data_IF_796310054084
#
_entry.id   IF_796310054084
#
_cell.length_a   1.000
_cell.length_b   1.000
_cell.length_c   1.000
_cell.angle_alpha   90.00
_cell.angle_beta   90.00
_cell.angle_gamma   90.00
#
_symmetry.space_group_name_H-M   'P 1'
#
loop_
_entity.id
_entity.type
_entity.pdbx_description
1 polymer ?
#
# COMPACT_ATOMS: atom_id res chain seq x y z
N UNK A 1 18.07 25.50 -16.15
CA UNK A 1 18.59 24.71 -15.23
C UNK A 1 19.33 23.38 -14.80
N UNK A 2 20.04 23.12 -14.17
CA UNK A 2 21.27 21.63 -14.55
C UNK A 2 20.48 21.06 -13.85
N UNK A 3 20.74 20.27 -14.93
CA UNK A 3 19.85 18.47 -14.40
C UNK A 3 20.81 17.51 -13.87
N UNK A 4 19.88 17.39 -12.09
CA UNK A 4 20.13 16.84 -11.07
C UNK A 4 20.29 15.58 -11.33
N UNK A 5 21.26 15.00 -10.74
CA UNK A 5 21.43 13.24 -10.98
C UNK A 5 22.76 13.30 -11.75
N UNK A 6 23.70 11.48 -10.57
CA UNK A 6 24.94 11.39 -11.09
C UNK A 6 25.47 11.34 -12.49
N UNK A 7 24.23 10.45 -13.01
CA UNK A 7 24.25 9.66 -14.81
C UNK A 7 23.10 9.58 -15.08
N UNK A 8 23.07 9.70 -16.58
CA UNK A 8 21.88 10.03 -17.59
C UNK A 8 20.50 9.09 -16.99
N UNK A 9 20.40 7.91 -16.29
CA UNK A 9 19.67 7.16 -15.72
C UNK A 9 19.17 7.53 -14.77
N UNK A 10 19.95 8.22 -13.83
CA UNK A 10 18.91 9.34 -12.83
C UNK A 10 18.43 10.36 -12.76
N UNK A 11 19.26 10.72 -14.10
CA UNK A 11 18.64 12.75 -14.38
C UNK A 11 16.99 11.77 -15.18
N UNK A 12 16.74 11.05 -15.95
CA UNK A 12 15.75 10.59 -16.52
C UNK A 12 15.05 10.41 -15.71
N UNK A 13 15.03 9.43 -14.82
CA UNK A 13 14.15 8.99 -13.40
C UNK A 13 13.89 10.17 -12.60
N UNK A 14 14.32 11.05 -12.78
CA UNK A 14 14.03 12.25 -11.56
C UNK A 14 13.67 12.92 -12.10
N UNK A 15 13.80 12.86 -13.97
CA UNK A 15 12.71 13.52 -14.56
C UNK A 15 11.35 13.71 -14.20
N UNK A 16 11.29 12.07 -14.67
CA UNK A 16 9.83 11.70 -14.21
C UNK A 16 9.17 11.59 -13.03
N UNK A 17 9.98 11.40 -12.18
CA UNK A 17 9.25 11.92 -10.43
C UNK A 17 9.16 12.95 -10.21
N UNK A 18 9.81 14.10 -10.33
CA UNK A 18 9.55 15.55 -10.62
C UNK A 18 8.12 16.35 -11.65
N UNK A 19 8.21 15.85 -12.72
CA UNK A 19 7.55 16.45 -13.67
C UNK A 19 6.20 15.52 -13.80
N UNK A 20 5.93 14.40 -13.73
CA UNK A 20 4.32 13.37 -13.68
C UNK A 20 3.60 14.32 -12.62
N UNK A 21 2.04 14.91 -13.30
CA UNK A 21 1.48 15.00 -12.68
C UNK A 21 0.62 14.77 -12.48
N UNK A 22 0.84 14.58 -10.53
CA UNK A 22 0.14 13.90 -9.39
C UNK A 22 -1.39 13.80 -9.89
N UNK A 23 -1.92 12.50 -10.13
CA UNK A 23 -3.46 12.03 -10.00
C UNK A 23 -3.79 10.64 -9.04
N UNK A 24 -5.31 10.91 -8.67
CA UNK A 24 -5.99 10.08 -7.87
C UNK A 24 -5.82 8.85 -8.76
N UNK A 25 -5.27 7.75 -7.80
CA UNK A 25 -6.06 6.28 -8.47
C UNK A 25 -7.38 5.60 -7.68
N UNK A 26 -8.01 5.16 -8.10
CA UNK A 26 -9.06 4.54 -7.90
C UNK A 26 -9.60 2.89 -7.45
N UNK A 27 -8.26 2.23 -7.91
CA UNK A 27 -7.72 0.84 -8.33
C UNK A 27 -7.97 0.36 -6.43
N UNK A 28 -6.97 0.71 -5.98
CA UNK A 28 -7.16 0.57 -4.47
C UNK A 28 -8.08 0.36 -3.70
N UNK A 29 -9.50 1.46 -3.75
CA UNK A 29 -10.62 1.42 -3.43
C UNK A 29 -11.84 0.48 -3.69
N UNK A 30 -11.40 0.32 -4.80
CA UNK A 30 -12.84 -0.27 -5.52
C UNK A 30 -11.74 -1.89 -5.06
N UNK A 31 -11.02 -2.65 -5.20
CA UNK A 31 -10.44 -3.94 -4.69
C UNK A 31 -10.83 -3.95 -2.98
N UNK A 32 -10.86 -2.85 -2.31
CA UNK A 32 -11.52 -2.37 -1.08
C UNK A 32 -12.31 -2.69 -0.86
N UNK A 33 -13.30 -2.38 -1.55
CA UNK A 33 -14.80 -2.34 -1.14
C UNK A 33 -15.35 -3.57 -1.74
N UNK A 34 -14.72 -4.33 -2.86
CA UNK A 34 -15.25 -5.72 -3.29
C UNK A 34 -14.98 -6.50 -2.11
N UNK A 35 -14.05 -6.84 -1.62
CA UNK A 35 -13.22 -7.48 -0.01
C UNK A 35 -14.72 -7.01 0.86
N UNK A 36 -14.74 -6.07 1.33
CA UNK A 36 -15.01 -5.39 1.96
C UNK A 36 -16.93 -6.35 2.33
N UNK A 37 -17.77 -5.86 1.26
CA UNK A 37 -18.56 -6.91 0.47
C UNK A 37 -19.01 -7.89 0.30
N UNK A 38 -17.56 -8.89 0.50
CA UNK A 38 -17.65 -9.91 0.08
C UNK A 38 -17.42 -10.83 1.71
N UNK A 39 -16.63 -10.07 3.00
CA UNK A 39 -15.90 -10.60 3.59
C UNK A 39 -16.36 -10.13 5.10
N UNK A 40 -17.19 -8.84 5.11
CA UNK A 40 -17.24 -7.72 6.41
C UNK A 40 -18.23 -8.39 7.37
N UNK A 41 -18.31 -8.95 8.31
CA UNK A 41 -19.27 -9.07 9.43
C UNK A 41 -19.04 -11.71 9.38
N UNK A 42 -18.19 -11.61 8.23
CA UNK A 42 -18.08 -12.95 8.32
C UNK A 42 -16.61 -13.42 9.09
N UNK A 43 -15.55 -12.60 8.93
CA UNK A 43 -14.27 -13.04 9.31
C UNK A 43 -13.93 -11.46 10.29
N UNK A 44 -13.30 -11.89 11.29
CA UNK A 44 -12.21 -10.79 12.36
C UNK A 44 -11.95 -9.96 11.20
N UNK A 45 -11.82 -8.74 12.15
CA UNK A 45 -11.04 -7.88 11.64
C UNK A 45 -9.73 -7.78 11.43
N UNK A 46 -9.12 -8.58 11.63
CA UNK A 46 -7.62 -9.06 11.70
C UNK A 46 -7.80 -9.48 10.00
N UNK A 47 -8.64 -10.90 10.07
CA UNK A 47 -8.67 -11.43 8.64
C UNK A 47 -8.97 -10.75 7.87
N UNK A 48 -9.99 -9.47 7.57
CA UNK A 48 -10.67 -8.85 6.76
C UNK A 48 -9.30 -8.40 6.25
N UNK A 49 -8.80 -7.58 6.92
CA UNK A 49 -8.13 -6.39 6.76
C UNK A 49 -6.81 -7.36 5.60
N UNK A 50 -6.24 -8.54 5.86
CA UNK A 50 -5.49 -9.03 5.64
C UNK A 50 -5.83 -9.74 4.16
N UNK A 51 -6.88 -9.87 3.84
CA UNK A 51 -7.67 -10.74 2.64
C UNK A 51 -8.02 -9.49 1.67
N UNK A 52 -8.18 -7.86 2.51
CA UNK A 52 -7.96 -7.23 1.10
C UNK A 52 -6.29 -6.62 0.86
N UNK A 53 -5.60 -6.67 1.74
CA UNK A 53 -4.04 -6.63 1.62
C UNK A 53 -3.79 -8.03 0.00
N UNK A 54 -4.18 -9.06 0.80
CA UNK A 54 -3.75 -10.19 -0.22
C UNK A 54 -4.59 -9.61 -1.35
N UNK A 55 -6.05 -9.30 -1.42
CA UNK A 55 -6.43 -9.19 -2.89
C UNK A 55 -5.47 -8.71 -4.01
N UNK A 56 -5.36 -7.19 -3.00
CA UNK A 56 -4.15 -5.93 -3.43
C UNK A 56 -3.30 -6.33 -4.15
N UNK A 57 -2.62 -7.05 -3.62
CA UNK A 57 -0.95 -7.54 -3.79
C UNK A 57 -1.30 -8.69 -5.14
N UNK A 58 -2.30 -9.55 -5.43
CA UNK A 58 -2.53 -10.13 -6.24
C UNK A 58 -3.19 -9.47 -7.22
N UNK A 59 -3.56 -8.24 -7.82
CA UNK A 59 -4.70 -7.82 -8.15
C UNK A 59 -3.67 -6.55 -8.85
N UNK A 60 -3.21 -6.11 -8.10
CA UNK A 60 -3.17 -4.22 -8.32
C UNK A 60 -1.83 -4.06 -9.76
N UNK A 61 -2.01 -3.49 -10.24
CA UNK A 61 -1.23 -2.78 -11.79
C UNK A 61 0.27 -2.83 -10.91
N UNK A 62 1.00 -3.28 -12.00
CA UNK A 62 2.39 -3.42 -11.70
C UNK A 62 3.02 -2.52 -12.43
N UNK A 63 3.97 -1.87 -12.35
CA UNK A 63 4.69 -0.64 -13.30
C UNK A 63 6.09 -0.89 -13.36
N UNK A 64 6.75 -1.03 -14.26
CA UNK A 64 8.65 -1.08 -14.30
C UNK A 64 8.54 0.14 -15.29
N UNK A 65 9.18 0.88 -14.96
CA UNK A 65 9.52 2.85 -15.39
C UNK A 65 10.82 2.37 -16.40
N UNK A 66 11.30 2.28 -17.97
CA UNK A 66 12.34 2.59 -18.38
C UNK A 66 13.40 3.02 -17.39
N UNK A 67 14.87 2.19 -17.51
CA UNK A 67 15.47 2.41 -16.75
C UNK A 67 15.62 2.38 -14.94
N UNK A 68 14.49 2.05 -14.48
CA UNK A 68 14.47 1.66 -13.01
C UNK A 68 15.11 0.35 -12.59
N UNK A 69 15.67 -0.14 -11.64
CA UNK A 69 16.45 -0.82 -11.10
C UNK A 69 15.76 -1.25 -9.75
N UNK A 70 15.17 -0.72 -8.95
CA UNK A 70 14.23 -0.86 -7.58
C UNK A 70 12.90 -0.80 -7.94
N UNK A 71 11.98 -1.82 -8.23
CA UNK A 71 10.85 -1.74 -9.09
C UNK A 71 9.74 -1.35 -8.00
N UNK A 72 8.55 -0.91 -8.61
CA UNK A 72 6.93 -0.87 -7.60
C UNK A 72 6.90 0.47 -7.45
N UNK A 73 5.61 0.82 -7.84
CA UNK A 73 4.52 1.56 -7.80
C UNK A 73 3.51 1.39 -6.48
N UNK A 74 2.95 2.76 -5.65
CA UNK A 74 1.73 2.59 -4.98
C UNK A 74 0.42 2.46 -5.59
N UNK A 75 0.67 3.34 -6.86
CA UNK A 75 -0.98 3.02 -7.95
C UNK A 75 -0.12 2.76 -9.25
N UNK A 76 -0.46 2.76 -10.28
CA UNK A 76 -0.64 2.16 -11.81
C UNK A 76 0.63 2.81 -12.29
N UNK A 77 1.27 3.61 -12.22
CA UNK A 77 2.00 4.70 -12.41
C UNK A 77 2.72 5.81 -11.94
N UNK A 78 3.96 6.12 -12.07
CA UNK A 78 4.44 7.44 -10.75
C UNK A 78 3.65 8.13 -10.75
N UNK A 79 3.29 8.77 -9.63
CA UNK A 79 2.60 10.03 -8.88
C UNK A 79 1.02 9.77 -9.16
N UNK A 80 0.59 8.53 -9.02
CA UNK A 80 -0.75 7.67 -9.09
C UNK A 80 -1.12 8.01 -7.39
N UNK A 81 -1.24 8.35 -6.73
CA UNK A 81 -2.00 8.65 -5.41
C UNK A 81 -3.41 7.47 -5.20
N UNK A 82 -3.48 6.79 -4.39
CA UNK A 82 -4.63 5.39 -4.09
C UNK A 82 -5.17 6.00 -2.97
N UNK A 83 -6.63 5.99 -2.89
CA UNK A 83 -7.67 6.60 -2.10
C UNK A 83 -7.57 5.56 -0.92
N UNK A 84 -8.36 6.37 0.16
CA UNK A 84 -8.20 5.48 1.58
C UNK A 84 -9.90 5.47 1.97
N UNK A 85 -10.98 4.85 1.34
CA UNK A 85 -12.07 5.31 1.58
C UNK A 85 -12.53 4.46 3.17
N UNK A 86 -11.90 3.88 3.77
CA UNK A 86 -11.91 3.32 5.32
C UNK A 86 -11.55 4.44 6.26
N UNK A 87 -10.56 5.33 5.99
CA UNK A 87 -9.92 6.31 6.57
C UNK A 87 -10.46 7.48 6.28
N UNK A 88 -10.86 7.88 5.32
CA UNK A 88 -12.14 9.06 4.71
C UNK A 88 -12.41 8.92 3.70
N UNK A 89 -13.66 8.59 3.18
CA UNK A 89 -14.52 9.31 2.32
C UNK A 89 -14.97 9.92 1.83
N UNK A 90 -14.00 10.70 0.91
CA UNK A 90 -14.05 12.53 0.05
C UNK A 90 -15.38 12.07 -0.67
N UNK A 91 -15.81 13.74 -0.26
CA UNK A 91 -17.23 13.88 -1.06
C UNK A 91 -16.57 14.33 -2.43
N UNK A 92 -17.56 14.06 -3.38
CA UNK A 92 -17.75 15.15 -4.97
C UNK A 92 -16.78 16.09 -4.92
N UNK A 93 -17.21 16.92 -4.03
CA UNK A 93 -16.56 18.64 -4.00
C UNK A 93 -15.54 17.98 -3.35
N UNK A 94 -15.23 17.64 -2.25
CA UNK A 94 -13.56 17.48 -2.13
C UNK A 94 -12.67 16.59 -3.22
N UNK A 95 -13.54 15.45 -4.15
CA UNK A 95 -13.23 15.47 -5.65
C UNK A 95 -12.85 16.65 -6.43
N UNK A 96 -13.35 17.03 -6.39
CA UNK A 96 -13.56 18.74 -7.78
C UNK A 96 -12.35 19.61 -6.93
N UNK A 97 -12.44 20.05 -5.58
CA UNK A 97 -11.18 20.96 -4.72
C UNK A 97 -10.06 19.98 -4.82
N UNK A 98 -9.72 18.81 -4.46
CA UNK A 98 -8.77 18.09 -4.66
C UNK A 98 -7.82 18.18 -6.59
N UNK A 99 -8.99 18.36 -7.13
CA UNK A 99 -8.31 18.45 -8.84
C UNK A 99 -7.89 19.53 -9.47
N UNK A 100 -9.22 20.82 -8.77
CA UNK A 100 -8.49 21.96 -8.99
C UNK A 100 -7.94 23.35 -8.29
N UNK A 101 -7.50 22.67 -7.04
CA UNK A 101 -6.59 23.78 -6.13
C UNK A 101 -4.95 24.00 -6.78
N UNK A 102 -5.23 25.46 -6.72
CA UNK A 102 -3.43 25.90 -7.10
C UNK A 102 -2.68 25.07 -6.74
N UNK A 103 -2.47 24.98 -5.28
CA UNK A 103 -1.46 24.16 -4.68
C UNK A 103 -1.86 22.35 -4.30
N UNK A 104 -0.26 22.35 -4.41
CA UNK A 104 -0.68 20.33 -4.37
C UNK A 104 -1.91 19.68 -5.01
N UNK A 105 -2.17 19.99 -6.05
CA UNK A 105 -3.30 19.08 -6.78
C UNK A 105 -3.50 17.68 -7.15
N UNK A 106 -4.06 17.43 -7.52
CA UNK A 106 -3.82 15.60 -7.80
C UNK A 106 -5.16 15.98 -9.04
N UNK A 107 -4.77 15.31 -9.99
CA UNK A 107 -5.85 15.61 -11.04
C UNK A 107 -6.94 13.80 -10.74
N UNK A 108 -8.13 14.54 -11.34
CA UNK A 108 -9.08 12.88 -10.85
C UNK A 108 -9.66 13.36 -12.34
N UNK A 109 -9.57 11.76 -13.05
CA UNK A 109 -10.42 11.21 -14.30
C UNK A 109 -11.97 11.33 -13.73
N UNK A 110 -12.42 11.88 -15.39
CA UNK A 110 -14.00 12.26 -14.63
C UNK A 110 -14.63 10.62 -14.60
N UNK A 111 -14.57 9.89 -14.95
CA UNK A 111 -14.99 8.32 -14.50
C UNK A 111 -15.19 8.12 -12.71
N UNK A 112 -13.92 8.40 -12.61
CA UNK A 112 -13.70 8.30 -11.03
C UNK A 112 -14.89 9.48 -9.88
N UNK A 113 -15.53 10.32 -10.66
CA UNK A 113 -16.68 10.81 -10.16
C UNK A 113 -18.08 10.03 -9.86
N UNK A 114 -18.25 9.48 -10.95
CA UNK A 114 -19.36 8.52 -11.16
C UNK A 114 -19.16 7.05 -10.27
N UNK A 115 -17.72 7.10 -10.26
CA UNK A 115 -17.62 6.09 -9.28
C UNK A 115 -17.15 6.26 -7.75
N UNK A 116 -16.91 7.26 -7.53
CA UNK A 116 -17.61 7.66 -6.01
C UNK A 116 -18.72 7.99 -5.70
N UNK A 117 -19.61 8.39 -6.66
CA UNK A 117 -20.94 8.75 -6.01
C UNK A 117 -21.81 7.47 -6.14
N UNK A 118 -21.49 6.32 -6.97
CA UNK A 118 -22.19 4.96 -6.89
C UNK A 118 -22.19 3.92 -6.15
N UNK A 119 -20.62 4.24 -5.76
CA UNK A 119 -19.96 2.72 -5.82
C UNK A 119 -19.19 3.19 -4.12
N UNK A 120 -18.50 3.94 -3.86
CA UNK A 120 -17.53 4.36 -3.00
C UNK A 120 -18.29 4.75 -1.60
N UNK A 121 -19.11 5.89 -1.91
CA UNK A 121 -19.30 6.97 -0.94
C UNK A 121 -20.75 6.05 -0.05
N UNK A 122 -21.90 5.26 -1.44
CA UNK A 122 -22.67 4.57 -0.39
C UNK A 122 -22.48 3.70 0.24
N UNK A 123 -20.79 2.65 0.21
CA UNK A 123 -20.46 2.02 1.47
C UNK A 123 -19.71 2.82 2.13
N UNK A 124 -18.94 3.70 1.82
CA UNK A 124 -18.03 3.84 2.72
C UNK A 124 -18.46 5.29 3.74
N UNK A 125 -19.19 6.04 3.28
CA UNK A 125 -19.12 7.47 4.01
C UNK A 125 -19.33 7.18 5.41
N UNK A 126 -20.74 6.64 6.17
CA UNK A 126 -20.95 5.76 7.15
C UNK A 126 -19.98 4.94 8.01
N UNK A 127 -18.93 4.54 7.22
CA UNK A 127 -17.92 3.36 7.79
C UNK A 127 -16.48 4.31 7.99
N UNK A 128 -16.15 5.51 7.27
CA UNK A 128 -14.89 5.57 7.53
C UNK A 128 -14.23 6.22 8.78
N UNK A 129 -13.49 6.10 8.82
CA UNK A 129 -13.26 6.22 10.66
C UNK A 129 -12.88 7.52 10.99
N UNK A 130 -12.88 8.86 9.82
CA UNK A 130 -13.54 10.21 10.05
C UNK A 130 -14.75 10.21 10.25
N UNK A 131 -15.87 9.85 9.76
CA UNK A 131 -17.32 9.98 10.30
C UNK A 131 -17.60 9.54 11.49
N UNK A 132 -16.89 7.97 11.83
CA UNK A 132 -16.99 7.74 13.50
C UNK A 132 -16.34 8.82 14.77
N UNK A 133 -15.07 9.41 14.22
CA UNK A 133 -14.24 10.47 15.04
C UNK A 133 -15.34 11.04 15.41
N UNK A 134 -15.91 12.21 14.47
CA UNK A 134 -16.75 13.19 14.35
C UNK A 134 -18.04 13.09 14.77
N UNK A 135 -18.29 12.02 14.41
CA UNK A 135 -19.77 11.48 15.16
C UNK A 135 -19.36 11.05 16.94
N UNK A 136 -18.14 10.89 17.20
CA UNK A 136 -17.89 10.21 18.80
C UNK A 136 -17.74 12.04 19.37
N UNK A 137 -17.37 12.80 19.10
CA UNK A 137 -16.22 14.09 19.52
C UNK A 137 -17.61 14.94 19.86
N UNK A 138 -17.83 15.30 21.37
CA UNK A 138 -18.20 16.63 21.86
C UNK A 138 -18.53 17.37 21.30
N UNK A 139 -19.28 18.67 21.51
CA UNK A 139 -19.37 19.72 20.65
C UNK A 139 -18.22 20.83 21.03
N UNK A 140 -17.81 20.76 22.42
CA UNK A 140 -16.61 21.71 22.99
C UNK A 140 -15.33 21.20 22.38
N UNK A 141 -15.58 20.05 21.75
CA UNK A 141 -14.29 19.53 21.19
C UNK A 141 -14.44 20.27 19.84
N UNK A 142 -15.74 20.22 18.98
CA UNK A 142 -15.88 20.71 17.43
C UNK A 142 -15.59 21.81 17.55
N UNK A 143 -15.99 22.66 18.13
CA UNK A 143 -15.53 23.96 18.63
C UNK A 143 -13.94 24.21 18.62
N UNK A 144 -13.41 23.53 19.31
CA UNK A 144 -12.10 24.03 19.80
C UNK A 144 -11.37 23.77 18.41
N UNK A 145 -11.66 22.83 17.29
CA UNK A 145 -10.91 22.18 16.21
C UNK A 145 -11.20 23.22 15.39
N UNK A 146 -12.62 23.60 15.16
CA UNK A 146 -12.92 24.78 14.10
C UNK A 146 -12.29 25.68 14.42
N UNK A 147 -12.20 26.34 15.49
CA UNK A 147 -11.03 27.50 16.20
C UNK A 147 -9.71 27.23 15.46
N UNK A 148 -9.27 26.32 15.37
CA UNK A 148 -7.69 26.35 15.13
C UNK A 148 -7.28 26.13 16.47
N UNK A 149 -7.48 25.23 17.60
CA UNK A 149 -6.72 25.63 18.91
C UNK A 149 -6.13 24.47 18.74
N UNK A 150 -6.63 23.54 17.48
CA UNK A 150 -5.86 21.80 17.63
C UNK A 150 -5.87 21.21 16.55
N UNK A 151 -5.05 20.35 15.59
CA UNK A 151 -5.71 19.66 14.29
C UNK A 151 -5.62 18.08 14.99
N UNK A 152 -6.32 17.33 14.70
CA UNK A 152 -6.50 16.02 14.54
C UNK A 152 -5.82 15.11 13.69
N UNK A 153 -4.98 14.14 13.61
CA UNK A 153 -3.72 13.52 13.10
C UNK A 153 -4.84 12.52 12.21
N UNK A 154 -5.55 11.78 12.71
CA UNK A 154 -6.21 10.43 12.45
C UNK A 154 -7.53 10.64 11.86
N UNK A 155 -7.64 11.61 11.52
CA UNK A 155 -9.06 12.38 10.60
C UNK A 155 -9.07 11.54 9.43
N UNK A 156 -7.81 11.90 8.37
CA UNK A 156 -7.90 11.47 7.08
C UNK A 156 -6.60 10.25 6.82
N UNK A 157 -5.74 10.27 7.46
CA UNK A 157 -4.66 9.29 8.00
C UNK A 157 -4.85 8.21 9.02
N UNK A 158 -4.35 6.73 8.67
CA UNK A 158 -4.06 6.13 9.63
C UNK A 158 -3.22 6.01 10.55
N UNK A 159 -3.71 5.50 11.76
CA UNK A 159 -2.00 5.44 12.85
C UNK A 159 -0.39 5.10 12.28
N UNK A 160 0.22 5.86 12.62
CA UNK A 160 1.88 5.33 11.25
C UNK A 160 2.67 5.71 12.60
N UNK A 161 3.89 6.27 11.71
CA UNK A 161 4.83 6.66 12.49
C UNK A 161 5.57 6.42 13.17
N UNK A 162 5.91 5.09 12.77
CA UNK A 162 7.06 4.41 13.25
C UNK A 162 8.14 3.91 11.81
N UNK A 163 8.92 3.42 12.41
CA UNK A 163 9.93 3.58 11.03
C UNK A 163 10.96 1.63 11.14
N UNK A 164 10.89 1.12 10.16
CA UNK A 164 10.93 0.07 9.95
C UNK A 164 12.46 -0.69 10.49
N UNK A 165 12.59 -2.26 10.69
CA UNK A 165 13.59 -3.24 11.40
C UNK A 165 14.20 -3.48 10.49
N UNK A 166 15.56 -3.10 11.21
CA UNK A 166 16.24 -4.10 10.55
C UNK A 166 16.25 -6.01 9.92
N UNK A 167 15.51 -6.53 10.75
CA UNK A 167 15.04 -7.48 10.80
C UNK A 167 14.63 -7.81 9.40
N UNK A 168 14.32 -6.88 8.80
CA UNK A 168 13.72 -7.91 7.52
C UNK A 168 14.92 -8.20 6.05
N UNK A 169 15.91 -7.67 6.30
CA UNK A 169 17.33 -7.93 6.14
C UNK A 169 17.88 -9.30 7.04
N UNK A 170 17.49 -9.43 7.90
CA UNK A 170 17.68 -10.72 8.70
C UNK A 170 16.84 -11.92 8.35
N UNK A 171 15.80 -11.84 7.65
CA UNK A 171 14.52 -12.91 7.84
C UNK A 171 13.57 -12.39 6.60
N UNK A 172 13.42 -13.75 5.80
CA UNK A 172 12.49 -13.00 4.60
C UNK A 172 10.92 -13.49 5.12
N UNK A 173 9.87 -13.27 4.46
CA UNK A 173 8.38 -13.31 4.53
C UNK A 173 8.16 -15.20 5.10
N UNK A 174 8.90 -15.92 4.37
CA UNK A 174 8.78 -17.23 4.91
C UNK A 174 9.32 -17.49 5.92
N UNK A 175 10.34 -17.05 7.07
CA UNK A 175 10.63 -17.28 8.18
C UNK A 175 9.43 -16.73 9.23
N UNK A 176 9.03 -15.55 8.46
CA UNK A 176 7.68 -14.94 9.32
C UNK A 176 6.62 -16.29 9.32
N UNK A 177 6.08 -16.63 8.23
CA UNK A 177 5.51 -17.60 8.04
C UNK A 177 5.59 -18.60 9.15
N UNK A 178 6.45 -18.92 8.74
CA UNK A 178 6.89 -20.72 9.75
C UNK A 178 6.70 -19.85 11.22
N UNK A 179 7.45 -18.94 11.62
CA UNK A 179 7.19 -18.40 12.96
C UNK A 179 5.59 -18.38 13.34
N UNK A 180 5.24 -18.18 12.61
CA UNK A 180 3.41 -17.55 13.35
C UNK A 180 2.57 -18.72 13.11
N UNK A 181 3.13 -19.94 12.15
CA UNK A 181 2.31 -21.73 12.31
C UNK A 181 2.80 -21.60 13.30
N UNK A 182 3.93 -21.62 14.04
CA UNK A 182 4.74 -22.40 15.32
C UNK A 182 3.52 -21.57 15.94
N UNK A 183 3.90 -20.44 16.78
CA UNK A 183 3.15 -19.75 17.11
C UNK A 183 1.48 -20.10 17.81
N UNK A 184 1.19 -20.42 16.11
CA UNK A 184 -1.06 -20.89 16.34
C UNK A 184 -0.94 -22.11 16.77
N UNK A 185 0.46 -23.57 16.49
CA UNK A 185 0.30 -24.26 17.36
C UNK A 185 0.65 -24.34 18.79
N UNK A 186 0.93 -23.43 19.21
CA UNK A 186 1.74 -23.42 20.62
C UNK A 186 0.42 -22.77 21.57
N UNK A 187 -0.47 -22.30 20.83
CA UNK A 187 -1.54 -21.50 21.58
C UNK A 187 -2.38 -22.60 22.74
N UNK A 188 -2.54 -22.50 23.69
CA UNK A 188 -3.45 -22.24 24.81
C UNK A 188 -4.98 -22.34 25.34
N UNK A 189 -5.77 -23.19 24.48
CA UNK A 189 -6.91 -22.67 24.19
C UNK A 189 -7.80 -22.96 25.37
N UNK A 190 -7.30 -23.64 26.71
CA UNK A 190 -7.25 -23.82 27.79
C UNK A 190 -7.73 -23.17 28.72
N UNK A 191 -6.40 -22.56 29.00
CA UNK A 191 -5.99 -21.86 29.99
C UNK A 191 -5.70 -20.19 29.59
N UNK A 192 -5.56 -19.84 28.69
CA UNK A 192 -5.42 -18.41 27.71
C UNK A 192 -6.38 -17.80 26.82
N UNK A 193 -7.53 -17.04 27.86
CA UNK A 193 -8.68 -16.46 27.57
C UNK A 193 -8.43 -15.62 26.13
N UNK A 194 -7.44 -15.09 26.06
CA UNK A 194 -7.21 -14.50 25.17
C UNK A 194 -6.96 -15.45 23.52
N UNK A 195 -6.53 -16.98 23.70
CA UNK A 195 -5.95 -17.63 22.64
C UNK A 195 -6.66 -17.36 21.59
N UNK A 196 -7.83 -16.79 21.47
CA UNK A 196 -8.69 -16.91 20.28
C UNK A 196 -8.59 -15.85 19.08
N UNK A 197 -8.28 -14.55 19.93
CA UNK A 197 -8.29 -13.43 19.43
C UNK A 197 -6.85 -13.01 18.93
N UNK A 198 -5.77 -13.91 19.85
CA UNK A 198 -4.32 -14.22 19.46
C UNK A 198 -4.55 -14.63 18.14
N UNK A 199 -5.11 -15.75 17.71
CA UNK A 199 -5.12 -16.74 16.62
C UNK A 199 -5.34 -16.09 15.45
N UNK A 200 -6.59 -15.53 15.36
CA UNK A 200 -7.58 -14.25 14.31
C UNK A 200 -5.97 -13.07 14.01
N UNK A 201 -5.19 -12.86 14.91
CA UNK A 201 -4.35 -11.94 14.72
C UNK A 201 -3.31 -12.39 14.12
N UNK A 202 -3.06 -13.55 14.60
CA UNK A 202 -2.21 -14.69 13.92
C UNK A 202 -2.34 -15.23 12.54
N UNK A 203 -3.69 -15.61 12.09
CA UNK A 203 -4.06 -15.87 10.60
C UNK A 203 -4.09 -14.71 9.87
N UNK A 204 -4.77 -13.27 10.68
CA UNK A 204 -4.21 -12.03 9.72
C UNK A 204 -2.70 -11.99 9.28
N UNK A 205 -1.84 -11.72 10.02
CA UNK A 205 -0.69 -11.90 9.98
C UNK A 205 0.30 -12.61 8.63
N UNK A 206 -0.30 -14.18 8.84
CA UNK A 206 0.03 -15.00 7.71
C UNK A 206 -0.29 -14.71 6.41
N UNK A 207 -1.75 -14.16 6.46
CA UNK A 207 -2.29 -13.78 5.53
C UNK A 207 -1.34 -12.52 4.89
N UNK A 208 -1.20 -11.50 5.38
CA UNK A 208 -0.69 -10.75 5.28
C UNK A 208 1.19 -10.80 4.27
N UNK A 209 1.65 -12.06 4.84
CA UNK A 209 3.10 -12.16 4.70
C UNK A 209 3.01 -13.05 3.51
N UNK A 210 2.07 -13.81 3.63
CA UNK A 210 1.63 -14.69 2.18
C UNK A 210 1.38 -13.88 0.93
N UNK A 211 0.56 -12.95 0.84
CA UNK A 211 0.48 -11.69 0.19
C UNK A 211 1.63 -10.68 -0.51
N UNK A 212 2.35 -10.20 0.78
CA UNK A 212 3.87 -9.58 0.10
C UNK A 212 4.77 -10.31 -0.71
N UNK A 213 4.70 -11.94 -0.52
CA UNK A 213 5.56 -12.93 -1.05
C UNK A 213 4.68 -12.66 -2.63
N UNK A 214 3.89 -12.81 -2.80
CA UNK A 214 3.03 -12.83 -3.57
C UNK A 214 3.05 -11.82 -4.87
N UNK A 215 3.19 -10.43 -4.38
CA UNK A 215 3.62 -9.56 -5.20
C UNK A 215 5.15 -9.58 -5.51
N UNK A 216 6.06 -9.78 -4.98
CA UNK A 216 7.37 -10.18 -5.63
C UNK A 216 7.49 -11.45 -6.45
N UNK A 217 6.92 -12.25 -6.22
CA UNK A 217 6.63 -13.27 -7.80
C UNK A 217 5.65 -12.50 -8.54
N UNK A 218 5.01 -11.78 -8.55
CA UNK A 218 3.85 -11.13 -9.67
C UNK A 218 5.42 -10.05 -10.43
N UNK A 219 5.88 -9.69 -9.91
CA UNK A 219 7.28 -8.54 -10.05
C UNK A 219 8.40 -9.04 -11.01
N UNK A 220 8.80 -10.65 -10.15
CA UNK A 220 9.05 -11.48 -10.83
C UNK A 220 8.94 -11.89 -12.13
N UNK A 221 7.68 -12.40 -12.71
CA UNK A 221 7.37 -13.12 -14.05
C UNK A 221 7.05 -11.36 -14.71
N UNK A 222 6.30 -10.33 -14.04
CA UNK A 222 6.41 -9.04 -15.18
C UNK A 222 7.62 -8.96 -15.43
N UNK A 223 8.90 -8.69 -14.93
CA UNK A 223 10.19 -8.29 -15.26
C UNK A 223 10.86 -9.40 -16.09
N UNK A 224 10.77 -10.35 -16.16
CA UNK A 224 10.83 -11.63 -17.19
C UNK A 224 10.26 -11.44 -18.37
N UNK A 225 8.67 -10.92 -18.30
CA UNK A 225 7.97 -11.03 -19.49
C UNK A 225 8.55 -9.29 -20.69
N UNK A 226 8.67 -8.91 -19.66
CA UNK A 226 9.05 -7.42 -20.38
C UNK A 226 10.71 -7.74 -20.58
N UNK A 227 11.47 -8.76 -20.20
CA UNK A 227 13.09 -8.94 -20.71
C UNK A 227 12.77 -9.66 -21.71
N UNK A 228 11.86 -10.40 -21.90
CA UNK A 228 11.57 -11.19 -23.43
C UNK A 228 11.29 -10.22 -24.63
N UNK A 229 10.70 -9.44 -24.05
CA UNK A 229 10.23 -8.36 -25.62
C UNK A 229 11.09 -6.97 -25.72
N UNK A 230 12.29 -7.24 -24.88
CA UNK A 230 13.47 -6.11 -24.89
C UNK A 230 14.09 -6.47 -26.11
N UNK A 231 15.12 -5.28 -27.04
CA UNK A 231 15.67 -5.29 -28.04
C UNK A 231 17.06 -4.87 -27.38
N UNK A 232 17.01 -4.09 -26.37
CA UNK A 232 18.56 -3.34 -25.91
C UNK A 232 19.05 -4.77 -24.90
N UNK A 233 20.01 -5.09 -25.29
CA UNK A 233 20.76 -6.07 -24.70
C UNK A 233 21.02 -6.25 -23.09
N UNK A 234 21.51 -4.78 -23.08
CA UNK A 234 21.83 -4.18 -21.94
C UNK A 234 20.35 -4.03 -20.74
N UNK A 235 19.73 -3.66 -21.18
CA UNK A 235 18.27 -3.01 -20.84
C UNK A 235 17.56 -4.89 -20.28
N UNK A 236 17.95 -5.15 -21.00
CA UNK A 236 17.15 -7.29 -20.95
C UNK A 236 17.73 -7.61 -20.25
N UNK A 237 19.47 -7.42 -19.80
CA UNK A 237 19.66 -8.38 -18.37
C UNK A 237 19.77 -7.59 -17.25
N UNK A 238 19.16 -5.68 -17.10
CA UNK A 238 18.46 -5.61 -16.33
C UNK A 238 17.16 -6.38 -15.62
N UNK A 239 16.73 -6.54 -16.74
CA UNK A 239 15.32 -6.91 -16.64
C UNK A 239 14.86 -8.04 -15.96
N UNK A 240 16.25 -9.11 -16.58
CA UNK A 240 16.48 -10.41 -16.07
C UNK A 240 16.85 -10.44 -14.41
N UNK A 241 17.95 -9.23 -14.38
CA UNK A 241 18.59 -9.13 -12.59
C UNK A 241 17.41 -8.89 -11.72
N UNK A 242 16.44 -8.24 -12.38
CA UNK A 242 15.25 -7.57 -11.78
C UNK A 242 13.80 -8.78 -11.45
N UNK A 243 14.09 -9.63 -12.05
CA UNK A 243 13.18 -10.83 -11.85
C UNK A 243 13.69 -11.92 -11.01
N UNK A 244 14.98 -11.97 -10.99
CA UNK A 244 15.86 -12.65 -10.28
C UNK A 244 15.70 -12.52 -8.80
N UNK A 245 15.90 -10.91 -8.61
CA UNK A 245 15.90 -9.99 -7.32
C UNK A 245 14.25 -10.55 -6.90
N UNK A 246 13.35 -10.52 -7.76
CA UNK A 246 12.02 -10.46 -7.02
C UNK A 246 11.48 -11.78 -7.02
N UNK A 247 12.28 -12.52 -7.25
CA UNK A 247 12.31 -13.98 -7.07
C UNK A 247 12.65 -14.84 -5.45
N UNK A 248 13.68 -13.70 -5.07
CA UNK A 248 14.24 -14.11 -3.75
C UNK A 248 13.74 -13.22 -2.97
N UNK A 249 13.59 -11.52 -2.98
CA UNK A 249 12.53 -11.00 -1.93
C UNK A 249 11.29 -10.44 -2.57
N UNK A 250 10.05 -10.92 -1.52
CA UNK A 250 10.60 -10.76 -0.12
C UNK A 250 10.29 -11.72 0.36
N UNK A 251 10.12 -12.96 -0.32
CA UNK A 251 10.33 -14.20 0.62
C UNK A 251 11.48 -14.53 1.46
N UNK A 252 12.41 -14.68 0.65
CA UNK A 252 13.90 -14.70 1.55
C UNK A 252 14.57 -13.74 2.19
N UNK A 253 15.67 -13.95 2.78
CA UNK A 253 16.28 -12.59 3.31
C UNK A 253 17.34 -12.53 2.39
N UNK A 254 17.73 -10.95 1.81
CA UNK A 254 18.42 -10.65 0.67
C UNK A 254 19.35 -11.17 0.67
N UNK A 255 20.16 -11.35 -0.29
CA UNK A 255 21.60 -12.26 0.09
C UNK A 255 23.13 -11.06 -1.04
N UNK A 256 22.00 -9.54 -1.50
CA UNK A 256 22.74 -8.62 -2.16
C UNK A 256 22.63 -7.33 -1.83
N UNK A 257 23.25 -6.18 -2.06
CA UNK A 257 22.60 -4.82 -1.77
C UNK A 257 21.59 -5.16 -2.65
N UNK A 258 21.32 -5.07 -3.49
CA UNK A 258 19.97 -4.85 -4.60
C UNK A 258 18.77 -5.32 -4.18
N UNK A 259 19.23 -6.94 -3.49
CA UNK A 259 17.87 -7.33 -3.34
C UNK A 259 17.40 -6.94 -1.59
N UNK A 260 18.65 -6.32 -1.27
CA UNK A 260 18.21 -5.24 0.45
C UNK A 260 17.00 -4.05 -0.18
N UNK A 261 17.48 -3.40 -0.77
CA UNK A 261 16.92 -1.92 -1.37
C UNK A 261 15.67 -2.89 -1.93
N UNK A 262 15.72 -3.59 -2.56
CA UNK A 262 14.32 -4.31 -3.16
C UNK A 262 13.35 -4.82 -2.01
N UNK A 263 14.06 -5.49 -1.07
CA UNK A 263 13.42 -6.14 -0.10
C UNK A 263 12.40 -4.63 1.18
N UNK A 264 13.36 -3.52 1.40
CA UNK A 264 12.69 -2.43 1.51
C UNK A 264 11.75 -1.94 1.45
N UNK A 265 12.28 -1.85 -0.26
CA UNK A 265 11.24 -1.22 -0.96
C UNK A 265 9.37 -1.63 -1.15
N UNK A 266 9.92 -3.15 -1.18
CA UNK A 266 8.61 -4.08 -1.15
C UNK A 266 7.66 -3.97 0.01
N UNK A 267 8.08 -3.63 1.17
CA UNK A 267 7.92 -3.60 2.45
C UNK A 267 7.47 -2.27 2.62
N UNK A 268 7.93 -1.27 2.17
CA UNK A 268 7.62 0.30 2.29
C UNK A 268 6.14 0.50 1.12
N UNK A 269 6.49 -0.38 0.22
CA UNK A 269 4.82 -0.28 -0.59
C UNK A 269 3.99 -0.96 0.25
N UNK A 270 4.13 -2.28 0.57
CA UNK A 270 3.04 -3.16 1.42
C UNK A 270 2.62 -2.40 2.61
N UNK A 271 3.17 -1.65 3.37
CA UNK A 271 3.11 -0.85 4.50
C UNK A 271 1.62 0.36 3.80
N UNK A 272 2.60 0.96 2.80
CA UNK A 272 1.38 2.13 2.90
C UNK A 272 0.46 1.99 1.34
N UNK A 273 -0.13 0.82 1.64
CA UNK A 273 -1.09 0.35 1.14
C UNK A 273 -1.89 -0.08 1.67
N UNK A 274 -1.76 -0.93 2.51
CA UNK A 274 -2.25 -1.72 3.69
C UNK A 274 -3.28 -0.72 4.68
N UNK A 275 -2.44 0.83 4.69
CA UNK A 275 -3.28 1.98 5.10
C UNK A 275 -2.38 3.27 5.21
N UNK A 276 -3.33 4.09 4.90
CA UNK A 276 -2.54 5.56 4.85
C UNK A 276 -1.84 6.01 6.13
N UNK A 277 -0.37 5.41 6.16
CA UNK A 277 -0.32 5.93 7.37
C UNK A 277 0.86 7.49 7.51
N UNK A 278 1.07 8.08 8.96
CA UNK A 278 1.33 9.27 8.90
C UNK A 278 2.73 9.06 9.11
N UNK A 279 3.34 9.52 7.65
CA UNK A 279 5.29 9.32 7.31
C UNK A 279 5.24 8.07 7.12
N UNK A 280 6.46 8.11 6.66
CA UNK A 280 7.12 6.73 6.02
C UNK A 280 7.45 5.17 6.92
N UNK A 281 7.55 4.21 6.10
CA UNK A 281 8.31 3.16 6.52
C UNK A 281 9.99 3.59 5.86
#
# INVERSE_FOLDING_TARGET
MEKRGMNERIQKLREVSVSTQPVISMERALIETEVYKKYQGQVSAPVLRALFFKELMGKKALYIGEGELIVGEKGEYPQAAPTFPELCCHSLEDMEVMDQRELISFKVEDEYFAIQEKTIIPYWDARSTRTKILGRMTDAWKDAYQAGIFTEFMEQRGPGHTVGSDDIYARGFNDRIAQIDKELQDLDYLNDQEAPHKAEQLKGMRIAAEAIIALGRRYSGYAAELAAKENNPGRKKELLQISENCQVVPAEKPKTFWQAIQMYWFVHLGVTLEINPWDAY
#
